data_IF_645610065573
#
_entry.id   IF_645610065573
#
_cell.length_a   1.000
_cell.length_b   1.000
_cell.length_c   1.000
_cell.angle_alpha   90.00
_cell.angle_beta   90.00
_cell.angle_gamma   90.00
#
_symmetry.space_group_name_H-M   'P 1'
#
loop_
_entity.id
_entity.type
_entity.pdbx_description
1 polymer ?
#
# COMPACT_ATOMS: atom_id res chain seq x y z
N UNK A 1 5.12 -4.72 -12.00
CA UNK A 1 4.55 -4.81 -12.94
C UNK A 1 5.08 -3.65 -13.79
N UNK A 2 5.03 -3.91 -15.63
CA UNK A 2 5.82 -2.46 -15.98
C UNK A 2 4.17 -1.69 -15.88
N UNK A 3 4.33 0.08 -15.85
CA UNK A 3 3.51 1.08 -16.05
C UNK A 3 2.87 1.12 -17.65
N UNK A 4 1.45 1.42 -17.25
CA UNK A 4 0.71 1.92 -18.65
C UNK A 4 0.88 3.65 -18.69
N UNK A 5 0.76 3.37 -20.03
CA UNK A 5 0.85 5.24 -20.65
C UNK A 5 -0.14 6.40 -19.07
N UNK A 6 -1.27 5.81 -18.69
CA UNK A 6 -2.11 6.57 -17.93
C UNK A 6 -1.85 6.88 -16.46
N UNK A 7 -0.51 5.44 -16.16
CA UNK A 7 -0.16 5.90 -14.85
C UNK A 7 1.23 6.45 -15.15
N UNK A 8 2.36 6.67 -15.73
CA UNK A 8 3.23 7.39 -16.49
C UNK A 8 2.68 8.72 -16.19
N UNK A 9 1.45 9.38 -16.56
CA UNK A 9 1.56 10.27 -16.39
C UNK A 9 1.11 11.03 -15.42
N UNK A 10 0.70 10.23 -13.69
CA UNK A 10 0.70 10.77 -13.21
C UNK A 10 1.79 10.32 -12.03
N UNK A 11 2.31 9.48 -12.18
CA UNK A 11 3.68 9.09 -11.67
C UNK A 11 4.99 9.36 -12.90
N UNK A 12 5.29 10.22 -12.95
CA UNK A 12 6.45 10.10 -14.47
C UNK A 12 7.45 10.04 -14.01
N UNK A 13 7.89 9.51 -12.48
CA UNK A 13 9.11 9.36 -12.40
C UNK A 13 9.58 7.77 -12.03
N UNK A 14 8.63 6.91 -12.12
CA UNK A 14 8.02 5.64 -12.28
C UNK A 14 8.03 4.75 -13.35
N UNK A 15 8.95 3.64 -13.87
CA UNK A 15 8.47 2.89 -14.92
C UNK A 15 8.01 1.30 -14.65
N UNK A 16 7.84 1.69 -13.44
CA UNK A 16 7.06 0.16 -12.97
C UNK A 16 6.21 0.78 -11.69
N UNK A 17 5.23 0.12 -11.94
CA UNK A 17 3.85 0.17 -10.70
C UNK A 17 3.89 -1.24 -10.03
N UNK A 18 4.05 -0.90 -8.27
CA UNK A 18 3.12 -1.87 -7.43
C UNK A 18 1.74 -2.00 -7.85
N UNK A 19 1.35 -3.08 -7.55
CA UNK A 19 -0.43 -3.35 -7.40
C UNK A 19 -0.72 -4.41 -6.80
N UNK A 20 -1.28 -4.28 -5.53
CA UNK A 20 -1.94 -5.13 -4.42
C UNK A 20 -3.37 -4.58 -4.52
N UNK A 21 -4.26 -5.94 -4.26
CA UNK A 21 -5.71 -6.32 -3.98
C UNK A 21 -5.46 -6.18 -2.22
N UNK A 22 -6.16 -5.51 -1.44
CA UNK A 22 -6.01 -5.47 -0.01
C UNK A 22 -7.07 -6.37 0.57
N UNK A 23 -6.50 -7.36 1.16
CA UNK A 23 -7.98 -7.95 2.21
C UNK A 23 -8.58 -6.75 3.15
N UNK A 24 -8.84 -5.77 3.16
CA UNK A 24 -9.87 -5.05 4.08
C UNK A 24 -11.24 -4.75 3.19
N UNK A 25 -12.08 -4.75 3.58
CA UNK A 25 -13.24 -4.32 3.09
C UNK A 25 -13.97 -3.22 3.14
N UNK A 26 -13.45 -2.48 4.19
CA UNK A 26 -13.03 -0.85 3.68
C UNK A 26 -12.72 -0.16 3.03
N UNK A 27 -11.72 -0.47 2.28
CA UNK A 27 -10.98 -0.48 1.28
C UNK A 27 -11.81 -1.11 -0.25
N UNK A 28 -11.77 -2.20 -0.25
CA UNK A 28 -12.33 -2.82 -1.08
C UNK A 28 -13.85 -1.83 -1.68
N UNK A 29 -14.84 -2.02 -0.43
CA UNK A 29 -15.98 -1.02 -0.68
C UNK A 29 -15.84 0.45 -1.13
N UNK A 30 -14.81 1.12 -0.58
CA UNK A 30 -14.15 2.79 -1.58
C UNK A 30 -13.77 2.31 -3.08
N UNK A 31 -13.38 1.44 -3.33
CA UNK A 31 -12.82 1.46 -4.68
C UNK A 31 -13.69 0.76 -5.60
N UNK A 32 -15.00 0.33 -4.79
CA UNK A 32 -16.12 -0.22 -5.71
C UNK A 32 -17.04 0.48 -5.75
N UNK A 33 -17.35 1.67 -5.36
CA UNK A 33 -18.20 2.81 -4.97
C UNK A 33 -17.25 4.08 -5.76
N UNK A 34 -15.61 3.99 -6.36
CA UNK A 34 -15.13 4.61 -6.64
C UNK A 34 -15.05 4.80 -8.13
N UNK A 35 -15.49 3.45 -8.66
CA UNK A 35 -15.12 2.81 -9.92
C UNK A 35 -13.89 2.99 -10.65
N UNK A 36 -13.01 2.78 -9.21
CA UNK A 36 -11.45 3.07 -10.04
C UNK A 36 -10.21 2.66 -9.17
N UNK A 37 -9.34 2.57 -9.13
CA UNK A 37 -8.52 2.08 -8.25
C UNK A 37 -7.97 3.15 -7.69
N UNK A 38 -7.35 3.06 -6.14
CA UNK A 38 -6.90 3.62 -5.62
C UNK A 38 -4.99 3.71 -5.64
N UNK A 39 -4.93 5.24 -6.08
CA UNK A 39 -3.66 5.22 -5.63
C UNK A 39 -2.80 5.82 -4.17
N UNK A 40 -2.66 4.19 -3.18
CA UNK A 40 -2.01 4.67 -2.37
C UNK A 40 -0.38 4.65 -1.66
N UNK A 41 -0.01 4.95 -0.53
CA UNK A 41 1.42 4.72 -0.02
C UNK A 41 0.98 3.93 1.68
N UNK A 42 1.82 3.50 2.26
CA UNK A 42 1.86 2.90 3.20
C UNK A 42 1.77 4.55 3.81
N UNK A 43 1.59 4.76 5.56
CA UNK A 43 1.31 5.50 6.27
C UNK A 43 2.94 5.09 6.81
N UNK A 44 3.88 5.81 7.03
CA UNK A 44 5.21 5.52 7.22
C UNK A 44 5.19 6.38 8.52
N UNK A 45 5.61 5.94 9.77
CA UNK A 45 6.92 7.06 11.07
C UNK A 45 7.88 7.48 10.72
N UNK A 46 7.83 8.72 11.39
CA UNK A 46 9.33 9.34 11.33
C UNK A 46 10.19 8.84 12.16
N UNK A 47 9.80 7.64 13.32
CA UNK A 47 10.62 7.48 14.23
C UNK A 47 11.08 5.62 13.49
N UNK A 48 12.77 5.85 14.01
CA UNK A 48 13.40 5.00 13.45
C UNK A 48 12.99 3.66 14.30
N UNK A 49 12.63 3.33 15.38
CA UNK A 49 11.96 2.34 16.40
C UNK A 49 10.88 1.46 15.48
N UNK A 50 9.63 2.59 14.99
CA UNK A 50 8.68 2.47 14.38
C UNK A 50 8.20 2.87 13.13
N UNK A 51 8.41 1.00 12.37
CA UNK A 51 7.80 1.42 11.07
C UNK A 51 6.66 2.13 10.83
N UNK A 52 5.58 1.33 11.22
CA UNK A 52 3.87 1.94 10.99
C UNK A 52 3.37 2.40 11.94
N UNK A 53 2.49 3.30 12.19
CA UNK A 53 1.55 3.59 13.23
C UNK A 53 0.41 2.81 12.87
N UNK A 54 -0.24 2.42 13.91
CA UNK A 54 -1.35 1.63 13.71
C UNK A 54 -2.45 2.19 14.43
N UNK A 55 -2.02 2.72 15.50
CA UNK A 55 -3.12 3.06 16.25
C UNK A 55 -3.86 4.07 15.53
N UNK A 56 -5.08 4.44 15.49
CA UNK A 56 -6.19 5.21 14.32
C UNK A 56 -6.15 6.36 15.18
N UNK A 57 -6.30 6.74 16.51
CA UNK A 57 -6.20 8.17 17.18
C UNK A 57 -4.73 8.77 16.96
N UNK A 58 -3.43 7.60 16.85
CA UNK A 58 -2.18 8.14 17.30
C UNK A 58 -2.25 8.82 15.19
N UNK A 59 -2.61 7.99 14.62
CA UNK A 59 -2.90 9.06 12.97
C UNK A 59 -3.59 9.83 12.84
N UNK A 60 -4.83 9.91 13.62
CA UNK A 60 -5.67 10.79 13.50
C UNK A 60 -5.31 12.52 14.07
N UNK A 61 -4.04 12.29 14.78
CA UNK A 61 -3.73 13.25 15.36
C UNK A 61 -2.71 13.99 14.97
N UNK A 62 -1.77 13.22 14.20
CA UNK A 62 -0.59 13.26 13.14
C UNK A 62 -1.35 14.14 11.74
N UNK A 63 -2.22 13.15 10.95
CA UNK A 63 -2.81 13.94 9.95
C UNK A 63 -3.87 14.97 9.52
N UNK A 64 -5.16 14.85 10.74
CA UNK A 64 -5.97 15.71 10.61
C UNK A 64 -6.01 17.01 9.88
N UNK A 65 -5.01 17.64 10.08
CA UNK A 65 -4.52 18.86 9.41
C UNK A 65 -4.29 18.81 7.80
N UNK A 66 -3.92 17.73 7.70
CA UNK A 66 -3.08 17.37 6.24
C UNK A 66 -3.87 16.73 5.03
N UNK A 67 -4.96 15.76 5.56
CA UNK A 67 -5.84 15.12 4.96
C UNK A 67 -7.40 15.70 4.99
N UNK A 68 -7.94 15.13 3.90
CA UNK A 68 -9.57 16.12 3.79
C UNK A 68 -10.39 14.77 4.87
N UNK A 69 -9.72 13.92 5.29
CA UNK A 69 -10.89 12.84 5.70
C UNK A 69 -9.87 11.70 6.20
N UNK A 70 -10.59 11.27 7.54
CA UNK A 70 -9.75 9.97 8.16
C UNK A 70 -10.81 9.09 8.37
N UNK A 71 -10.57 7.89 7.86
CA UNK A 71 -11.87 6.41 8.40
C UNK A 71 -11.08 5.40 9.46
N UNK A 72 -11.71 5.43 10.60
CA UNK A 72 -11.19 4.54 11.61
C UNK A 72 -12.20 3.31 11.24
N UNK A 73 -10.82 2.59 10.94
CA UNK A 73 -11.38 0.97 10.63
C UNK A 73 -10.56 0.20 12.03
N UNK A 74 -9.81 0.41 13.19
CA UNK A 74 -9.47 -0.12 13.94
C UNK A 74 -8.12 0.08 14.38
N UNK A 75 -7.42 -0.87 14.59
CA UNK A 75 -5.91 -1.12 14.54
C UNK A 75 -5.61 -1.65 13.62
N UNK A 76 -4.42 -0.89 13.00
CA UNK A 76 -3.96 -1.81 11.54
C UNK A 76 -2.69 -2.71 11.96
N UNK A 77 -2.49 -3.75 10.65
CA UNK A 77 -1.49 -4.55 10.92
C UNK A 77 0.33 -3.84 10.85
N UNK A 78 1.14 -4.04 11.64
CA UNK A 78 2.36 -3.69 12.14
C UNK A 78 3.44 -4.46 11.41
N UNK A 79 2.67 -5.67 10.13
CA UNK A 79 3.56 -6.17 9.33
C UNK A 79 3.71 -5.78 8.19
N UNK A 80 4.39 -5.63 7.51
CA UNK A 80 3.87 -5.40 5.57
C UNK A 80 3.43 -6.32 4.75
N UNK A 81 2.96 -5.54 3.57
CA UNK A 81 2.94 -8.02 2.83
C UNK A 81 4.27 -7.76 1.89
N UNK A 82 4.33 -8.70 1.47
CA UNK A 82 4.99 -9.88 0.85
C UNK A 82 4.97 -8.46 -0.68
N UNK A 83 6.19 -8.14 -1.13
CA UNK A 83 6.44 -7.21 -2.30
C UNK A 83 6.88 -8.46 -3.41
N UNK A 84 6.60 -8.97 -4.48
CA UNK A 84 7.13 -9.47 -5.72
C UNK A 84 7.01 -8.91 -6.92
N UNK A 85 8.69 -8.79 -7.11
CA UNK A 85 8.94 -7.85 -8.63
C UNK A 85 8.73 -9.06 -10.15
N UNK A 86 7.67 -8.72 -10.62
CA UNK A 86 6.96 -9.45 -11.74
C UNK A 86 7.08 -8.70 -13.00
N UNK A 87 8.42 -8.16 -13.39
CA UNK A 87 8.30 -7.30 -14.65
C UNK A 87 9.53 -8.03 -15.46
N UNK A 88 10.45 -8.97 -14.80
CA UNK A 88 10.90 -10.16 -16.00
C UNK A 88 10.22 -11.27 -15.73
N UNK A 89 10.83 -12.36 -16.36
CA UNK A 89 10.56 -13.79 -17.29
C UNK A 89 10.68 -14.50 -15.55
N UNK A 90 11.18 -14.70 -14.77
CA UNK A 90 10.84 -14.89 -13.42
C UNK A 90 11.03 -13.67 -12.47
N UNK A 91 10.04 -14.38 -11.15
CA UNK A 91 9.40 -13.30 -10.02
C UNK A 91 10.87 -13.67 -9.14
N UNK A 92 10.57 -12.03 -9.20
CA UNK A 92 11.74 -11.50 -7.99
C UNK A 92 10.86 -11.29 -6.57
N UNK A 93 11.42 -12.20 -5.46
CA UNK A 93 11.19 -11.67 -4.00
C UNK A 93 12.02 -10.33 -4.05
N UNK A 94 11.02 -8.85 -3.40
CA UNK A 94 11.68 -7.74 -2.74
C UNK A 94 11.78 -7.42 -1.59
N UNK A 95 10.55 -7.73 -0.96
CA UNK A 95 10.45 -7.92 -0.02
C UNK A 95 9.89 -9.03 0.88
N UNK A 96 10.08 -10.01 2.04
CA UNK A 96 8.98 -10.72 3.12
C UNK A 96 8.37 -9.73 3.83
N UNK A 97 7.21 -10.11 3.70
CA UNK A 97 5.92 -9.84 4.90
C UNK A 97 4.72 -10.96 5.01
N UNK A 98 3.93 -10.54 5.25
CA UNK A 98 2.52 -11.60 5.39
C UNK A 98 2.19 -12.46 4.36
N UNK A 99 1.96 -12.49 3.13
CA UNK A 99 1.99 -12.92 2.61
C UNK A 99 3.80 -14.21 1.94
N UNK A 100 2.81 -15.67 2.20
CA UNK A 100 3.20 -16.60 1.61
C UNK A 100 4.60 -16.80 0.33
N UNK A 101 5.60 -17.28 0.18
CA UNK A 101 6.29 -17.01 -0.53
C UNK A 101 7.15 -18.44 -1.25
N UNK A 102 6.77 -19.59 -0.74
CA UNK A 102 7.82 -21.00 -0.58
C UNK A 102 7.75 -21.40 -1.97
N UNK A 103 6.76 -21.24 -3.01
CA UNK A 103 6.35 -21.02 -4.45
C UNK A 103 7.25 -20.41 -5.09
N UNK A 104 8.13 -19.34 -4.69
CA UNK A 104 8.93 -18.29 -5.68
C UNK A 104 10.20 -18.34 -5.00
N UNK A 105 10.67 -19.32 -4.25
CA UNK A 105 12.28 -19.62 -3.38
C UNK A 105 13.03 -20.14 -4.51
#
# INVERSE_FOLDING_TARGET
LNAGQAVSKIIPSKKTLGVRVPDNKIAIEIIRELDAPLLTTSVYDDDSILEYTTDPDTIANKYEKVVDLIVDGGYGHNEPSTVLDCTGAEILLIRQGIGETEEFA
#
